data_IF_800258515228
#
_entry.id   IF_800258515228
#
_cell.length_a   1.000
_cell.length_b   1.000
_cell.length_c   1.000
_cell.angle_alpha   90.00
_cell.angle_beta   90.00
_cell.angle_gamma   90.00
#
_symmetry.space_group_name_H-M   'P 1'
#
loop_
_entity.id
_entity.type
_entity.pdbx_description
1 polymer ?
#
# COMPACT_ATOMS: atom_id res chain seq x y z
N UNK A 1 -21.52 47.47 10.81
CA UNK A 1 -21.07 48.11 9.07
C UNK A 1 -19.57 47.08 9.13
N UNK A 2 -20.02 46.14 7.67
CA UNK A 2 -19.41 44.56 7.40
C UNK A 2 -18.41 45.44 6.31
N UNK A 3 -17.58 44.24 6.20
CA UNK A 3 -16.68 44.20 5.07
C UNK A 3 -15.98 43.76 5.17
N UNK A 4 -16.11 42.50 4.02
CA UNK A 4 -15.83 40.88 3.53
C UNK A 4 -14.99 41.24 2.30
N UNK A 5 -13.80 41.53 1.51
CA UNK A 5 -13.75 41.67 0.47
C UNK A 5 -13.86 40.49 -0.61
N UNK A 6 -14.38 40.71 -1.29
CA UNK A 6 -14.91 40.57 -2.97
C UNK A 6 -13.70 39.97 -3.56
N UNK A 7 -13.79 38.80 -3.98
CA UNK A 7 -12.62 38.73 -5.24
C UNK A 7 -12.93 37.44 -6.07
N UNK A 8 -14.15 37.64 -6.37
CA UNK A 8 -14.80 37.01 -7.70
C UNK A 8 -15.53 37.65 -8.72
N UNK A 9 -14.72 38.30 -9.05
CA UNK A 9 -15.53 39.26 -10.28
C UNK A 9 -14.00 39.62 -11.41
N UNK A 10 -13.66 38.66 -12.29
CA UNK A 10 -13.36 39.24 -13.73
C UNK A 10 -12.82 37.83 -14.36
N UNK A 11 -14.43 37.57 -14.98
CA UNK A 11 -14.22 37.34 -16.41
C UNK A 11 -14.47 38.46 -17.01
N UNK A 12 -13.98 38.07 -18.46
CA UNK A 12 -14.91 37.66 -19.77
C UNK A 12 -14.24 37.12 -20.68
N UNK A 13 -15.27 36.04 -21.38
CA UNK A 13 -15.64 36.17 -22.83
C UNK A 13 -15.31 35.59 -23.80
N UNK A 14 -15.20 34.39 -24.06
CA UNK A 14 -16.43 33.46 -25.53
C UNK A 14 -16.75 33.40 -25.61
N UNK A 15 -18.07 32.89 -25.97
CA UNK A 15 -19.25 31.84 -26.43
C UNK A 15 -18.50 31.09 -27.99
N UNK A 16 -19.08 30.16 -28.25
CA UNK A 16 -20.90 30.43 -28.52
C UNK A 16 -21.49 29.10 -28.35
N UNK A 17 -22.58 29.20 -27.82
CA UNK A 17 -23.81 28.93 -27.86
C UNK A 17 -23.93 27.10 -27.87
N UNK A 18 -24.44 26.57 -26.89
CA UNK A 18 -26.16 25.47 -27.39
C UNK A 18 -26.30 25.94 -25.57
N UNK A 19 -27.79 26.06 -26.36
CA UNK A 19 -29.21 26.30 -24.95
C UNK A 19 -29.76 24.58 -24.68
N UNK A 20 -30.56 24.64 -23.70
CA UNK A 20 -30.19 24.37 -22.12
C UNK A 20 -31.04 23.11 -22.47
N UNK A 21 -30.21 21.80 -21.42
CA UNK A 21 -31.11 20.64 -21.33
C UNK A 21 -30.44 19.49 -19.88
N UNK A 22 -31.36 20.66 -18.70
CA UNK A 22 -31.21 19.77 -17.33
C UNK A 22 -32.68 18.85 -17.62
N UNK A 23 -33.27 17.86 -17.19
CA UNK A 23 -32.88 16.94 -15.70
C UNK A 23 -32.75 15.56 -16.70
N UNK A 24 -32.17 14.95 -15.70
CA UNK A 24 -31.90 13.23 -15.73
C UNK A 24 -31.50 12.48 -14.85
N UNK A 25 -32.20 12.19 -13.67
CA UNK A 25 -32.49 11.58 -12.70
C UNK A 25 -32.32 9.95 -13.69
N UNK A 26 -31.55 9.39 -12.95
CA UNK A 26 -31.94 7.78 -13.55
C UNK A 26 -32.92 7.21 -12.87
N UNK A 27 -33.88 7.47 -13.75
CA UNK A 27 -35.16 6.86 -13.32
C UNK A 27 -35.71 5.20 -13.64
N UNK A 28 -35.87 4.88 -12.63
CA UNK A 28 -36.20 2.98 -12.60
C UNK A 28 -36.92 2.68 -13.54
N UNK A 29 -36.23 1.25 -13.93
CA UNK A 29 -36.16 0.09 -15.21
C UNK A 29 -37.69 -0.59 -14.65
N UNK A 30 -38.43 -0.80 -15.71
CA UNK A 30 -39.84 -0.62 -15.82
C UNK A 30 -40.86 -1.90 -15.15
N UNK A 31 -41.73 -1.17 -14.20
CA UNK A 31 -42.92 -1.89 -14.20
C UNK A 31 -43.77 -2.22 -14.98
N UNK A 32 -44.13 -3.78 -15.02
CA UNK A 32 -44.77 -4.71 -16.28
C UNK A 32 -46.28 -4.47 -15.44
N UNK A 33 -46.97 -3.34 -16.04
CA UNK A 33 -48.60 -3.54 -15.51
C UNK A 33 -49.24 -4.67 -16.67
N UNK A 34 -50.69 -4.90 -16.32
CA UNK A 34 -50.87 -6.12 -16.20
C UNK A 34 -51.86 -6.53 -17.62
N UNK A 35 -51.11 -7.28 -18.40
CA UNK A 35 -51.96 -7.77 -19.98
C UNK A 35 -52.81 -8.18 -19.79
N UNK A 36 -54.28 -7.15 -20.37
CA UNK A 36 -55.72 -7.81 -20.43
C UNK A 36 -56.05 -7.37 -21.80
N UNK A 37 -56.02 -8.94 -22.37
CA UNK A 37 -56.88 -9.50 -22.92
C UNK A 37 -57.32 -8.77 -24.63
N UNK A 38 -57.35 -9.89 -25.14
CA UNK A 38 -58.26 -9.77 -26.69
C UNK A 38 -57.93 -10.94 -27.73
N UNK A 39 -58.47 -11.50 -28.56
CA UNK A 39 -59.20 -12.77 -28.55
C UNK A 39 -59.29 -14.01 -28.97
N UNK A 40 -60.15 -15.18 -28.90
CA UNK A 40 -59.26 -16.24 -29.17
C UNK A 40 -59.80 -17.06 -30.49
N UNK A 41 -59.12 -17.70 -31.80
CA UNK A 41 -58.95 -18.95 -32.41
C UNK A 41 -58.32 -19.52 -33.35
N UNK A 42 -58.21 -20.28 -33.43
CA UNK A 42 -58.89 -21.84 -33.26
C UNK A 42 -58.00 -22.80 -32.57
N UNK A 43 -58.42 -24.34 -31.91
CA UNK A 43 -58.44 -25.51 -31.97
C UNK A 43 -58.07 -25.90 -33.07
N UNK A 44 -56.71 -26.35 -32.87
CA UNK A 44 -56.72 -27.95 -33.35
C UNK A 44 -56.23 -28.78 -32.35
N UNK A 45 -56.79 -30.18 -32.36
CA UNK A 45 -56.23 -30.96 -31.31
C UNK A 45 -56.00 -31.16 -30.28
N UNK A 46 -56.72 -31.71 -29.65
CA UNK A 46 -56.67 -32.85 -27.94
C UNK A 46 -55.68 -33.97 -28.56
N UNK A 47 -54.61 -34.44 -28.48
CA UNK A 47 -54.64 -35.73 -27.90
C UNK A 47 -55.29 -36.08 -27.03
N UNK A 48 -56.33 -37.34 -27.32
CA UNK A 48 -57.12 -37.74 -26.31
C UNK A 48 -56.59 -37.85 -25.02
N UNK A 49 -57.27 -37.53 -24.31
CA UNK A 49 -57.20 -38.58 -22.57
C UNK A 49 -57.64 -40.33 -23.24
N UNK A 50 -56.29 -40.41 -22.91
CA UNK A 50 -56.08 -42.47 -22.81
C UNK A 50 -55.54 -42.47 -22.25
N UNK A 51 -55.47 -42.97 -20.92
CA UNK A 51 -54.56 -43.98 -19.94
C UNK A 51 -54.53 -42.91 -18.72
N UNK A 52 -55.57 -43.28 -17.86
CA UNK A 52 -55.41 -43.24 -15.99
C UNK A 52 -53.95 -44.62 -16.10
N UNK A 53 -53.32 -44.21 -16.68
CA UNK A 53 -52.08 -45.62 -16.61
C UNK A 53 -51.03 -44.83 -15.42
N UNK A 54 -50.63 -45.05 -14.15
CA UNK A 54 -49.88 -45.06 -13.85
C UNK A 54 -48.43 -45.01 -14.36
N UNK A 55 -47.85 -43.66 -13.98
CA UNK A 55 -46.78 -43.18 -15.08
C UNK A 55 -45.77 -44.51 -14.88
N UNK A 56 -45.54 -45.36 -16.07
CA UNK A 56 -44.94 -46.61 -16.31
C UNK A 56 -42.77 -45.90 -15.45
N UNK A 57 -42.86 -47.00 -15.40
CA UNK A 57 -41.75 -46.60 -13.81
C UNK A 57 -40.51 -46.16 -14.72
N UNK A 58 -40.38 -44.51 -14.67
CA UNK A 58 -39.40 -44.04 -15.90
C UNK A 58 -37.95 -44.77 -15.29
N UNK A 59 -37.23 -45.36 -15.84
CA UNK A 59 -36.20 -46.04 -15.74
C UNK A 59 -35.07 -45.02 -15.93
N UNK A 60 -34.56 -44.60 -14.38
CA UNK A 60 -33.55 -43.61 -14.74
C UNK A 60 -31.97 -44.06 -14.53
N UNK A 61 -31.36 -44.33 -16.07
CA UNK A 61 -30.05 -44.82 -16.30
C UNK A 61 -29.08 -44.97 -14.99
N UNK A 62 -28.56 -46.35 -14.58
CA UNK A 62 -27.98 -46.29 -13.11
C UNK A 62 -26.76 -45.18 -13.56
N UNK A 63 -26.20 -44.80 -14.47
CA UNK A 63 -24.89 -43.66 -15.02
C UNK A 63 -25.41 -42.19 -14.39
N UNK A 64 -26.94 -41.94 -14.58
CA UNK A 64 -27.40 -40.49 -14.02
C UNK A 64 -27.15 -40.91 -12.85
N UNK A 65 -28.01 -41.77 -11.87
CA UNK A 65 -27.87 -42.02 -10.45
C UNK A 65 -26.48 -42.06 -9.65
N UNK A 66 -25.40 -42.52 -10.26
CA UNK A 66 -24.03 -42.49 -10.23
C UNK A 66 -23.37 -40.43 -10.25
N UNK A 67 -23.68 -40.34 -11.00
CA UNK A 67 -23.21 -38.45 -11.50
C UNK A 67 -24.03 -37.84 -10.56
N UNK A 68 -25.23 -38.20 -10.05
CA UNK A 68 -26.29 -38.02 -8.97
C UNK A 68 -25.55 -37.61 -7.57
N UNK A 69 -24.97 -38.84 -6.86
CA UNK A 69 -24.28 -39.28 -5.95
C UNK A 69 -23.16 -38.54 -5.76
N UNK A 70 -22.39 -38.58 -7.00
CA UNK A 70 -20.57 -37.86 -7.28
C UNK A 70 -20.80 -36.51 -7.00
N UNK A 71 -22.51 -35.79 -7.35
CA UNK A 71 -22.25 -34.14 -7.52
C UNK A 71 -22.97 -33.97 -5.79
N UNK A 72 -23.49 -34.55 -5.51
CA UNK A 72 -24.21 -35.06 -4.04
C UNK A 72 -22.64 -34.60 -2.78
N UNK A 73 -22.10 -35.71 -3.51
CA UNK A 73 -20.50 -35.76 -2.45
C UNK A 73 -19.87 -34.48 -2.64
N UNK A 74 -19.36 -34.21 -3.41
CA UNK A 74 -19.13 -32.66 -3.96
C UNK A 74 -19.30 -31.97 -3.59
N UNK A 75 -20.92 -31.72 -3.25
CA UNK A 75 -21.49 -30.42 -3.22
C UNK A 75 -21.21 -30.64 -1.64
N UNK A 76 -21.96 -31.58 -0.75
CA UNK A 76 -21.65 -31.85 0.58
C UNK A 76 -20.17 -31.69 0.94
N UNK A 77 -19.00 -31.89 0.00
CA UNK A 77 -17.62 -31.69 0.63
C UNK A 77 -17.24 -29.94 0.59
N UNK A 78 -17.84 -29.27 -0.69
CA UNK A 78 -17.78 -28.24 -0.38
C UNK A 78 -18.78 -27.49 0.26
N UNK A 79 -19.50 -27.80 1.27
CA UNK A 79 -20.18 -27.28 2.23
C UNK A 79 -19.28 -27.30 3.45
N UNK A 80 -18.82 -28.65 3.96
CA UNK A 80 -18.07 -29.16 4.71
C UNK A 80 -16.81 -28.03 4.96
N UNK A 81 -15.90 -27.68 3.54
CA UNK A 81 -15.21 -26.92 3.37
C UNK A 81 -15.42 -25.78 4.19
N UNK A 82 -17.03 -25.42 3.20
CA UNK A 82 -16.81 -23.35 4.13
C UNK A 82 -17.16 -23.72 5.19
N UNK A 83 -18.07 -24.52 6.19
CA UNK A 83 -18.61 -24.60 7.09
C UNK A 83 -16.94 -24.60 7.86
N UNK A 84 -15.96 -25.27 7.70
CA UNK A 84 -14.85 -25.17 8.63
C UNK A 84 -14.05 -23.54 7.97
N UNK A 85 -14.22 -23.54 7.02
CA UNK A 85 -13.80 -22.12 7.13
C UNK A 85 -14.51 -20.54 7.64
N UNK A 86 -15.95 -20.99 7.40
CA UNK A 86 -16.39 -19.67 8.60
C UNK A 86 -16.21 -20.15 9.96
N UNK A 87 -16.40 -21.35 10.37
CA UNK A 87 -15.89 -22.07 12.33
C UNK A 87 -14.26 -21.20 12.22
N UNK A 88 -13.09 -21.45 11.58
CA UNK A 88 -12.00 -20.84 11.69
C UNK A 88 -11.86 -19.10 11.51
N UNK A 89 -13.20 -18.68 10.42
CA UNK A 89 -13.17 -17.15 10.29
C UNK A 89 -13.82 -16.33 12.26
N UNK A 90 -14.73 -17.35 12.45
CA UNK A 90 -15.10 -17.26 13.28
C UNK A 90 -14.44 -17.23 14.67
N UNK A 91 -13.56 -18.42 15.01
CA UNK A 91 -12.81 -18.36 16.17
C UNK A 91 -11.41 -17.01 15.72
N UNK A 92 -11.02 -16.79 14.78
CA UNK A 92 -10.56 -16.01 14.52
C UNK A 92 -10.86 -14.32 14.63
N UNK A 93 -12.25 -14.31 14.38
CA UNK A 93 -12.96 -13.29 14.92
C UNK A 93 -12.89 -13.09 16.56
N UNK A 94 -13.48 -14.14 17.19
CA UNK A 94 -13.38 -13.99 18.68
C UNK A 94 -12.80 -13.74 19.49
N UNK A 95 -11.51 -13.93 18.71
CA UNK A 95 -9.67 -13.60 19.09
C UNK A 95 -9.09 -12.29 18.84
N UNK A 96 -10.18 -11.85 17.85
CA UNK A 96 -9.15 -10.14 17.65
C UNK A 96 -10.59 -9.35 18.08
N UNK A 97 -11.50 -9.63 19.21
CA UNK A 97 -12.97 -8.91 19.70
C UNK A 97 -12.01 -7.83 20.37
N UNK A 98 -12.45 -6.72 19.95
CA UNK A 98 -12.10 -5.63 21.04
C UNK A 98 -12.17 -5.18 22.09
N UNK A 99 -11.83 -5.01 23.20
CA UNK A 99 -11.90 -5.30 24.91
C UNK A 99 -12.97 -4.43 24.84
N UNK A 100 -14.09 -4.40 25.61
CA UNK A 100 -15.13 -3.18 25.89
C UNK A 100 -14.76 -1.91 26.52
N UNK A 101 -14.56 -1.10 26.30
CA UNK A 101 -14.36 -0.17 26.60
C UNK A 101 -14.71 0.66 28.05
N UNK A 102 -16.12 0.38 28.16
CA UNK A 102 -16.50 0.61 29.61
C UNK A 102 -16.15 -0.68 30.90
N UNK A 103 -16.02 -1.70 30.27
CA UNK A 103 -15.42 -2.99 31.40
C UNK A 103 -13.62 -3.01 31.45
N UNK A 104 -13.28 -2.47 30.79
CA UNK A 104 -11.69 -2.60 30.72
C UNK A 104 -11.52 -1.11 30.25
N UNK A 105 -11.23 -0.26 30.17
CA UNK A 105 -10.85 0.99 30.09
C UNK A 105 -9.28 0.87 29.54
N UNK A 106 -8.42 0.60 30.17
CA UNK A 106 -6.81 -0.15 30.00
C UNK A 106 -6.83 -0.86 29.03
N UNK A 107 -7.17 -1.91 28.69
CA UNK A 107 -6.93 -3.04 27.89
C UNK A 107 -7.35 -2.22 26.41
N UNK A 108 -8.54 -1.36 26.19
CA UNK A 108 -9.38 -0.94 25.52
C UNK A 108 -7.92 0.23 24.61
N UNK A 109 -7.69 0.71 25.42
CA UNK A 109 -6.57 1.82 25.28
C UNK A 109 -5.24 1.25 24.21
N UNK A 110 -4.63 -0.03 24.87
CA UNK A 110 -3.64 -0.83 24.89
C UNK A 110 -4.02 -1.40 23.33
N UNK A 111 -4.88 -2.15 22.86
CA UNK A 111 -5.77 -2.43 21.78
C UNK A 111 -5.79 -1.43 20.70
N UNK A 112 -6.05 -0.05 20.85
CA UNK A 112 -6.36 0.82 20.45
C UNK A 112 -4.71 1.73 19.56
N UNK A 113 -3.90 1.40 20.91
CA UNK A 113 -2.73 1.78 20.52
C UNK A 113 -1.98 0.20 19.42
N UNK A 114 -1.94 -0.53 19.58
CA UNK A 114 -1.59 -1.29 18.90
C UNK A 114 -2.36 -1.23 17.20
N UNK A 115 -3.51 -1.25 17.08
CA UNK A 115 -3.91 -0.49 15.79
C UNK A 115 -3.74 0.21 15.09
N UNK A 116 -3.28 1.38 16.04
CA UNK A 116 -2.58 2.47 15.71
C UNK A 116 -1.01 2.32 14.56
N UNK A 117 -0.44 1.76 15.91
CA UNK A 117 0.84 1.00 15.69
C UNK A 117 0.69 0.20 13.89
N UNK A 118 0.24 -0.79 14.02
CA UNK A 118 -0.13 -1.57 12.86
C UNK A 118 -0.51 -0.80 11.48
N UNK A 119 -1.50 0.24 11.80
CA UNK A 119 -1.65 1.07 10.85
C UNK A 119 -0.53 1.61 9.81
N UNK A 120 0.16 2.06 11.15
CA UNK A 120 1.50 3.31 10.30
C UNK A 120 2.71 2.38 9.91
N UNK A 121 3.14 0.78 10.59
CA UNK A 121 4.05 0.49 10.35
C UNK A 121 3.09 0.19 8.78
N UNK A 122 2.15 -0.75 8.56
CA UNK A 122 1.65 -0.84 7.30
C UNK A 122 1.39 0.38 5.93
N UNK A 123 1.46 1.57 6.58
CA UNK A 123 1.81 2.55 5.84
C UNK A 123 3.09 3.01 5.16
N UNK A 124 4.24 2.87 6.35
CA UNK A 124 5.17 2.93 6.07
C UNK A 124 5.99 1.92 5.21
N UNK A 125 5.45 0.75 5.24
CA UNK A 125 5.55 -0.74 4.28
C UNK A 125 5.73 -0.13 2.66
N UNK A 126 4.14 0.37 2.81
CA UNK A 126 3.50 0.66 1.10
C UNK A 126 4.08 1.80 0.56
N UNK A 127 4.76 3.15 1.69
CA UNK A 127 5.41 4.24 1.14
C UNK A 127 6.38 4.00 0.45
N UNK A 128 7.72 2.83 1.69
CA UNK A 128 8.87 2.16 1.11
C UNK A 128 8.79 1.60 -0.23
N UNK A 129 7.84 0.96 -0.33
CA UNK A 129 7.40 0.26 -1.66
C UNK A 129 7.73 1.08 -3.34
N UNK A 130 7.14 1.92 -2.89
CA UNK A 130 6.57 2.91 -3.80
C UNK A 130 7.94 3.24 -4.12
N UNK A 131 8.69 4.30 -2.79
CA UNK A 131 9.74 4.53 -2.90
C UNK A 131 11.02 3.73 -4.16
N UNK A 132 10.78 2.71 -3.33
CA UNK A 132 11.93 1.50 -3.90
C UNK A 132 11.67 1.18 -5.21
N UNK A 133 10.55 1.24 -5.70
CA UNK A 133 9.70 1.44 -7.09
C UNK A 133 10.19 2.41 -8.05
N UNK A 134 10.41 3.23 -7.29
CA UNK A 134 10.95 4.83 -8.17
C UNK A 134 12.53 4.61 -8.22
N UNK A 135 13.02 3.92 -7.43
CA UNK A 135 14.68 4.15 -7.19
C UNK A 135 15.45 3.26 -7.96
N UNK A 136 14.48 2.14 -7.30
CA UNK A 136 15.40 0.24 -8.55
C UNK A 136 14.70 -0.32 -9.41
N UNK A 137 13.19 0.29 -9.67
CA UNK A 137 12.52 -0.13 -10.62
C UNK A 137 11.36 -1.11 -10.20
N UNK A 138 10.44 -1.35 -10.71
CA UNK A 138 9.45 -2.62 -9.71
C UNK A 138 10.08 -3.89 -9.76
N UNK A 139 10.91 -4.36 -11.37
CA UNK A 139 11.50 -5.89 -11.51
C UNK A 139 11.93 -6.15 -10.29
N UNK A 140 13.14 -5.75 -10.01
CA UNK A 140 13.82 -5.31 -9.08
C UNK A 140 13.26 -5.59 -7.37
N UNK A 141 12.27 -4.43 -7.23
CA UNK A 141 11.96 -4.41 -5.82
C UNK A 141 10.70 -6.23 -5.85
N UNK A 142 10.09 -6.38 -6.96
CA UNK A 142 9.52 -7.49 -6.80
C UNK A 142 10.46 -8.61 -6.38
N UNK A 143 11.74 -8.96 -7.43
CA UNK A 143 12.52 -9.78 -6.82
C UNK A 143 13.42 -9.88 -5.54
N UNK A 144 13.60 -8.49 -4.99
CA UNK A 144 13.80 -8.61 -3.77
C UNK A 144 12.72 -9.24 -2.91
N UNK A 145 11.57 -8.66 -3.09
CA UNK A 145 10.53 -9.26 -2.06
C UNK A 145 10.28 -10.28 -1.90
N UNK A 146 10.11 -10.87 -3.26
CA UNK A 146 10.28 -12.92 -2.94
C UNK A 146 11.13 -13.50 -2.47
N UNK A 147 12.19 -12.64 -2.68
CA UNK A 147 13.98 -12.77 -1.09
C UNK A 147 13.38 -12.71 -0.32
N UNK A 148 13.31 -11.77 0.20
CA UNK A 148 12.87 -11.40 1.51
C UNK A 148 12.35 -12.26 2.10
N UNK A 149 10.90 -12.41 1.72
CA UNK A 149 9.93 -13.51 2.12
C UNK A 149 10.66 -14.60 2.85
N UNK A 150 10.98 -15.30 1.65
CA UNK A 150 11.99 -16.74 2.04
C UNK A 150 13.22 -16.50 3.39
N UNK A 151 13.20 -15.24 3.22
CA UNK A 151 14.52 -14.80 4.19
C UNK A 151 13.99 -14.71 5.35
N UNK A 152 13.13 -14.10 5.57
CA UNK A 152 12.02 -14.04 6.97
C UNK A 152 11.58 -15.22 7.71
N UNK A 153 11.02 -16.12 6.43
CA UNK A 153 10.74 -17.54 6.65
C UNK A 153 11.98 -18.07 7.20
N UNK A 154 13.06 -18.42 6.83
CA UNK A 154 14.68 -18.96 7.08
C UNK A 154 15.35 -18.18 8.81
N UNK A 155 15.52 -16.47 8.59
CA UNK A 155 15.92 -16.14 10.29
C UNK A 155 14.62 -15.11 10.43
N UNK A 156 13.91 -15.51 11.40
CA UNK A 156 12.98 -14.71 12.39
C UNK A 156 13.65 -13.17 12.58
N UNK A 157 15.16 -13.49 12.85
CA UNK A 157 16.01 -12.11 13.29
C UNK A 157 16.43 -11.05 12.41
N UNK A 158 16.00 -11.54 11.22
CA UNK A 158 15.96 -10.64 10.02
C UNK A 158 14.50 -10.02 9.92
N UNK A 159 13.67 -10.56 10.01
CA UNK A 159 11.81 -10.28 10.09
C UNK A 159 11.75 -8.97 11.21
N UNK A 160 12.68 -9.27 12.51
CA UNK A 160 12.43 -8.02 13.16
C UNK A 160 13.58 -6.91 12.92
N UNK A 161 14.32 -7.09 12.12
CA UNK A 161 15.31 -5.92 11.54
C UNK A 161 14.84 -5.34 10.42
N UNK A 162 14.27 -5.76 9.40
CA UNK A 162 12.84 -5.51 8.44
C UNK A 162 11.85 -4.37 9.55
N UNK A 163 11.25 -5.22 10.35
CA UNK A 163 10.23 -4.68 10.94
C UNK A 163 10.27 -2.99 11.40
N UNK A 164 11.20 -3.45 11.90
CA UNK A 164 12.06 -1.98 13.04
C UNK A 164 12.68 -1.04 12.24
N UNK A 165 13.11 -1.34 10.94
CA UNK A 165 14.02 -0.28 9.49
C UNK A 165 13.08 1.05 9.21
N UNK A 166 13.56 1.93 9.05
CA UNK A 166 13.04 3.07 8.77
C UNK A 166 12.08 3.01 7.20
N UNK A 167 13.37 2.19 6.29
CA UNK A 167 13.09 1.94 4.81
C UNK A 167 13.06 0.18 4.81
N UNK A 168 11.41 -0.74 5.21
CA UNK A 168 11.69 -1.69 4.99
C UNK A 168 12.20 -2.26 3.28
N UNK A 169 11.62 -2.10 2.51
CA UNK A 169 11.90 -2.43 1.33
C UNK A 169 13.30 -2.32 0.51
N UNK A 170 13.99 -0.76 0.96
CA UNK A 170 15.28 -0.55 1.02
C UNK A 170 16.62 -1.41 1.19
N UNK A 171 16.24 -2.10 2.78
CA UNK A 171 16.76 -2.81 3.43
C UNK A 171 16.94 -4.32 3.19
N UNK A 172 15.73 -4.73 2.37
CA UNK A 172 15.65 -6.15 1.45
C UNK A 172 16.33 -5.71 0.62
N UNK A 173 16.35 -5.03 -0.47
CA UNK A 173 17.47 -4.87 -1.81
C UNK A 173 18.57 -4.59 -1.48
N UNK A 174 18.73 -3.90 -0.51
CA UNK A 174 20.52 -3.83 -0.15
C UNK A 174 21.12 -5.18 0.32
N UNK A 175 20.33 -5.51 1.18
CA UNK A 175 20.95 -8.03 1.25
C UNK A 175 20.47 -8.55 0.36
N UNK A 176 19.12 -8.52 -0.36
CA UNK A 176 19.31 -9.24 -1.55
C UNK A 176 20.54 -8.64 -2.40
N UNK A 177 21.01 -7.75 -2.67
CA UNK A 177 22.10 -7.02 -3.68
C UNK A 177 23.78 -7.37 -2.48
N UNK A 178 23.66 -7.68 -2.12
CA UNK A 178 24.59 -8.16 -1.17
C UNK A 178 24.34 -9.58 -1.10
N UNK A 179 23.77 -10.49 -1.05
CA UNK A 179 23.40 -11.61 -1.17
C UNK A 179 24.01 -12.18 -2.69
N UNK A 180 23.01 -11.33 -3.73
CA UNK A 180 23.50 -11.52 -4.91
C UNK A 180 25.24 -11.07 -5.40
N UNK A 181 25.69 -10.45 -4.99
CA UNK A 181 27.40 -10.16 -5.13
C UNK A 181 27.91 -11.60 -4.43
N UNK A 182 27.40 -11.88 -3.18
CA UNK A 182 28.27 -13.02 -2.44
C UNK A 182 28.57 -14.44 -2.95
N UNK A 183 27.26 -14.44 -3.89
CA UNK A 183 26.83 -15.48 -4.50
C UNK A 183 27.90 -15.65 -6.05
N UNK A 184 27.90 -14.49 -6.74
CA UNK A 184 28.86 -14.40 -7.68
C UNK A 184 30.12 -14.11 -7.48
N UNK A 185 30.53 -13.66 -6.19
CA UNK A 185 32.00 -13.56 -5.91
C UNK A 185 32.81 -14.83 -5.64
N UNK A 186 33.60 -15.17 -6.77
CA UNK A 186 34.59 -16.28 -6.44
C UNK A 186 35.57 -16.14 -5.28
N UNK A 187 36.60 -17.18 -4.85
CA UNK A 187 37.05 -16.99 -3.58
C UNK A 187 38.72 -16.36 -4.54
N UNK A 188 38.39 -16.62 -5.41
CA UNK A 188 39.37 -15.69 -6.44
C UNK A 188 39.36 -14.09 -5.64
N UNK A 189 37.83 -13.62 -6.18
CA UNK A 189 38.31 -12.28 -6.05
C UNK A 189 38.07 -12.01 -5.05
N UNK A 190 37.82 -12.33 -3.31
CA UNK A 190 38.52 -12.20 -2.33
C UNK A 190 39.55 -12.25 -1.96
N UNK A 191 40.38 -12.58 -2.87
CA UNK A 191 42.08 -12.44 -2.42
C UNK A 191 42.38 -11.22 -3.32
N UNK A 192 42.00 -11.00 -4.64
CA UNK A 192 41.97 -10.01 -5.16
C UNK A 192 42.07 -8.52 -4.82
N UNK A 193 40.67 -8.87 -4.19
CA UNK A 193 40.16 -7.29 -2.87
C UNK A 193 40.78 -7.33 -1.99
N UNK A 194 41.19 -8.48 -1.14
CA UNK A 194 42.36 -8.23 -0.29
C UNK A 194 43.89 -7.63 -0.69
N UNK A 195 44.12 -8.20 -1.62
CA UNK A 195 45.32 -7.56 -2.62
C UNK A 195 45.10 -6.03 -2.56
N UNK A 196 44.13 -5.73 -3.22
CA UNK A 196 44.16 -4.53 -3.53
C UNK A 196 44.07 -3.52 -2.02
N UNK A 197 43.44 -3.75 -1.63
CA UNK A 197 42.92 -3.19 0.17
C UNK A 197 44.48 -3.22 0.98
N UNK A 198 45.42 -4.35 0.57
CA UNK A 198 46.72 -3.97 1.00
C UNK A 198 47.59 -3.17 0.33
N UNK A 199 47.46 -2.80 -1.26
CA UNK A 199 48.20 -2.10 -1.75
C UNK A 199 47.54 -0.35 -1.41
N UNK A 200 46.06 -0.35 -1.69
CA UNK A 200 45.83 1.04 -0.50
C UNK A 200 46.11 1.54 0.31
N UNK A 201 46.50 0.20 1.81
CA UNK A 201 46.65 0.37 2.96
C UNK A 201 48.48 0.82 2.81
N UNK A 202 48.92 0.73 2.20
CA UNK A 202 50.01 1.05 1.83
C UNK A 202 50.87 2.32 0.72
N UNK A 203 49.38 2.86 0.50
CA UNK A 203 49.74 4.44 -0.11
C UNK A 203 49.30 5.47 1.04
N UNK A 204 50.42 6.15 0.98
CA UNK A 204 50.71 7.04 2.10
C UNK A 204 49.41 7.74 1.87
N UNK A 205 48.65 8.47 2.93
CA UNK A 205 47.94 9.76 3.50
C UNK A 205 48.53 10.96 1.73
N UNK A 206 47.66 11.04 0.90
CA UNK A 206 48.16 12.39 0.04
C UNK A 206 48.67 13.47 0.70
N UNK A 207 50.04 13.91 0.28
CA UNK A 207 50.64 14.41 0.93
C UNK A 207 50.24 15.75 1.69
N UNK A 208 50.06 15.57 2.86
CA UNK A 208 49.05 17.04 3.66
C UNK A 208 50.23 18.14 2.70
N UNK A 209 49.48 19.25 2.42
CA UNK A 209 50.05 20.43 1.43
C UNK A 209 51.11 20.50 2.67
N UNK A 210 52.55 21.37 2.60
CA UNK A 210 53.50 21.52 3.73
C UNK A 210 52.65 22.33 4.53
N UNK A 211 52.80 22.39 6.20
CA UNK A 211 52.16 23.11 6.56
C UNK A 211 53.16 24.33 6.51
N UNK A 212 52.41 25.56 6.29
CA UNK A 212 53.20 26.76 6.41
C UNK A 212 53.78 26.66 7.90
N UNK A 213 54.68 28.24 7.68
CA UNK A 213 54.96 28.26 8.62
C UNK A 213 54.90 28.76 9.94
N UNK A 214 54.57 28.66 11.34
CA UNK A 214 53.59 28.91 12.17
C UNK A 214 53.51 30.27 12.48
N UNK A 215 52.13 30.83 12.04
CA UNK A 215 51.72 32.40 12.48
C UNK A 215 52.17 32.44 14.07
N UNK A 216 52.26 33.69 14.30
CA UNK A 216 52.84 34.35 15.86
C UNK A 216 51.23 34.30 16.02
N UNK A 217 51.11 33.78 17.85
CA UNK A 217 49.97 34.01 18.52
C UNK A 217 48.94 35.24 18.37
N UNK A 218 47.82 34.69 17.98
CA UNK A 218 46.50 35.74 17.22
C UNK A 218 46.33 36.40 18.75
N UNK A 219 46.28 37.50 18.67
CA UNK A 219 45.58 38.22 20.43
C UNK A 219 44.16 37.75 20.02
N UNK A 220 44.09 37.91 21.45
CA UNK A 220 42.38 37.85 21.46
C UNK A 220 41.59 38.82 20.85
N UNK A 221 40.68 38.11 20.20
CA UNK A 221 39.32 39.69 19.38
C UNK A 221 38.99 40.18 20.52
N UNK A 222 39.01 41.53 20.42
CA UNK A 222 37.97 42.94 20.98
C UNK A 222 36.57 42.32 20.66
N UNK A 223 36.33 42.56 21.84
CA UNK A 223 34.69 42.21 22.38
C UNK A 223 33.42 43.07 21.28
N UNK A 224 32.98 42.40 20.65
CA UNK A 224 31.68 43.42 19.69
C UNK A 224 30.46 43.97 20.86
N UNK A 225 30.93 44.58 21.77
CA UNK A 225 29.87 45.36 22.21
C UNK A 225 30.36 46.81 22.70
N UNK A 226 30.97 46.98 21.43
CA UNK A 226 30.15 48.73 21.32
C UNK A 226 30.87 49.34 19.77
N UNK A 227 29.92 49.39 18.85
CA UNK A 227 30.00 50.49 17.83
C UNK A 227 28.97 50.43 17.25
N UNK A 228 28.16 51.86 16.67
CA UNK A 228 26.96 51.91 15.55
C UNK A 228 27.36 51.92 14.05
N UNK A 229 26.55 51.62 13.46
CA UNK A 229 25.72 52.24 12.31
C UNK A 229 27.03 52.96 11.37
N UNK A 230 27.14 52.39 10.05
CA UNK A 230 26.84 53.12 8.77
C UNK A 230 27.28 51.77 7.41
N UNK A 231 26.41 51.99 6.28
CA UNK A 231 26.79 51.19 5.18
C UNK A 231 26.64 50.21 4.72
N UNK A 232 25.65 50.17 3.68
CA UNK A 232 25.44 49.50 2.77
C UNK A 232 26.03 48.22 1.85
N UNK A 233 26.12 46.84 1.99
CA UNK A 233 26.05 46.42 0.62
C UNK A 233 25.59 45.06 1.07
N UNK A 234 24.33 44.63 -0.41
CA UNK A 234 23.57 43.20 -0.27
C UNK A 234 23.66 42.28 0.44
N UNK A 235 22.17 42.28 0.91
CA UNK A 235 21.88 40.48 0.95
C UNK A 235 21.62 39.85 0.30
N UNK A 236 22.40 38.70 0.23
CA UNK A 236 21.55 37.34 -0.30
C UNK A 236 20.76 36.50 1.01
N UNK A 237 19.39 36.85 0.72
CA UNK A 237 18.16 36.43 1.38
C UNK A 237 18.49 34.91 1.73
N UNK A 238 18.98 34.52 3.16
CA UNK A 238 18.82 33.33 3.37
C UNK A 238 17.05 32.94 3.44
N UNK A 239 16.83 32.46 2.78
CA UNK A 239 15.35 31.23 2.95
C UNK A 239 16.18 30.13 4.02
N UNK A 240 15.69 30.88 4.97
CA UNK A 240 15.16 29.64 6.57
C UNK A 240 13.95 29.28 6.22
N UNK A 241 14.10 27.55 5.42
CA UNK A 241 13.20 26.40 5.46
C UNK A 241 11.99 26.76 6.72
N UNK A 242 12.59 26.09 7.71
CA UNK A 242 11.48 26.62 8.72
C UNK A 242 10.91 27.19 9.00
N UNK A 243 10.56 28.69 8.61
CA UNK A 243 9.30 29.69 8.32
C UNK A 243 8.68 29.48 7.72
N UNK A 244 8.42 29.01 6.14
CA UNK A 244 8.12 28.21 5.27
C UNK A 244 7.30 27.15 5.28
N UNK A 245 7.97 26.37 6.43
CA UNK A 245 7.44 24.98 6.88
C UNK A 245 5.93 25.28 7.53
N UNK A 246 6.21 25.94 8.50
CA UNK A 246 5.12 26.60 9.95
C UNK A 246 4.27 27.20 8.69
N UNK A 247 4.14 28.01 7.97
CA UNK A 247 3.81 28.74 7.24
C UNK A 247 2.56 27.87 6.69
N UNK A 248 3.19 26.44 6.05
CA UNK A 248 2.19 25.68 5.14
C UNK A 248 1.50 24.57 5.82
N UNK A 249 2.05 24.42 7.23
CA UNK A 249 1.36 22.60 7.95
C UNK A 249 1.62 23.18 9.50
N UNK A 250 0.96 24.29 9.66
CA UNK A 250 0.94 24.79 11.17
C UNK A 250 -0.27 25.32 11.41
N UNK A 251 -1.26 24.97 10.98
CA UNK A 251 -2.43 25.80 11.32
C UNK A 251 -3.50 24.62 11.73
#
# INVERSE_FOLDING_TARGET
MSDTPDFLSDEPSSAPAVTPEAPAAPEPAPQEQPQAAAPPAPAPAAPAAEGDEPPAPHHVPLSTFLDMRDRLNQAEARNRENEERQRRAEQEAQRRQAPDRNQDPDAFEDFRAEQMAQAVTAQNFRFSKRLAEVSHGKDAVQAAYDWGVKRCDEDPLFNQRVATSEDPFDFIIAEWKRDKLVSQLSDTDFEAFQQWKAQQAGQPPAPATPAAPAAPPRAPRPSLAGAPSAGRSSVPEARDGESTFERMFGS
#
